data_IF_867066355845
#
_entry.id   IF_867066355845
#
_cell.length_a   1.000
_cell.length_b   1.000
_cell.length_c   1.000
_cell.angle_alpha   90.00
_cell.angle_beta   90.00
_cell.angle_gamma   90.00
#
_symmetry.space_group_name_H-M   'P 1'
#
loop_
_entity.id
_entity.type
_entity.pdbx_description
1 polymer ?
#
# COMPACT_ATOMS: atom_id res chain seq x y z
N UNK A 1 8.31 -8.47 -70.29
CA UNK A 1 9.71 -7.98 -70.14
C UNK A 1 9.90 -7.52 -68.73
N UNK A 2 10.91 -8.95 -68.22
CA UNK A 2 11.33 -8.45 -66.86
C UNK A 2 12.55 -8.18 -66.95
N UNK A 3 12.82 -7.37 -65.51
CA UNK A 3 13.66 -6.49 -65.68
C UNK A 3 14.95 -7.33 -65.21
N UNK A 4 15.99 -7.33 -65.18
CA UNK A 4 16.81 -7.87 -64.83
C UNK A 4 17.13 -7.66 -63.64
N UNK A 5 17.70 -8.65 -62.55
CA UNK A 5 17.75 -8.37 -61.13
C UNK A 5 18.84 -7.47 -61.00
N UNK A 6 19.82 -7.56 -61.64
CA UNK A 6 20.71 -6.70 -61.76
C UNK A 6 20.40 -5.19 -61.81
N UNK A 7 19.65 -4.75 -62.95
CA UNK A 7 19.17 -3.43 -63.06
C UNK A 7 18.53 -2.87 -62.46
N UNK A 8 17.64 -3.77 -61.50
CA UNK A 8 16.62 -3.51 -60.41
C UNK A 8 17.71 -2.95 -59.35
N UNK A 9 19.23 -4.03 -59.33
CA UNK A 9 19.19 -3.77 -57.98
C UNK A 9 20.40 -1.91 -58.37
N UNK A 10 20.93 -1.87 -59.26
CA UNK A 10 21.48 -0.97 -59.63
C UNK A 10 20.55 0.36 -59.64
N UNK A 11 19.37 0.48 -59.81
CA UNK A 11 18.00 1.26 -59.54
C UNK A 11 17.94 1.60 -58.35
N UNK A 12 18.17 0.95 -57.51
CA UNK A 12 17.86 1.06 -56.08
C UNK A 12 19.09 1.17 -55.63
N UNK A 13 20.36 1.50 -56.14
CA UNK A 13 21.54 1.72 -55.50
C UNK A 13 21.76 3.42 -55.47
N UNK A 14 20.63 4.10 -56.86
CA UNK A 14 20.85 5.51 -56.58
C UNK A 14 19.99 6.31 -56.11
N UNK A 15 19.24 5.56 -55.26
CA UNK A 15 18.32 6.61 -53.90
C UNK A 15 19.20 6.90 -52.85
N UNK A 16 19.34 8.52 -52.89
CA UNK A 16 19.63 8.83 -51.64
C UNK A 16 18.76 8.54 -50.30
N UNK A 17 18.71 7.63 -49.64
CA UNK A 17 17.78 7.94 -48.34
C UNK A 17 18.63 8.53 -47.04
N UNK A 18 17.53 9.92 -47.36
CA UNK A 18 18.30 10.79 -45.91
C UNK A 18 18.55 9.94 -44.36
N UNK A 19 19.02 9.77 -43.91
CA UNK A 19 18.87 9.68 -42.33
C UNK A 19 17.90 9.62 -41.54
N UNK A 20 17.03 10.65 -41.31
CA UNK A 20 16.25 10.85 -41.00
C UNK A 20 14.30 10.86 -41.66
N UNK A 21 14.21 10.18 -42.03
CA UNK A 21 13.33 9.50 -43.04
C UNK A 21 12.01 9.59 -41.63
N UNK A 22 10.80 9.40 -41.44
CA UNK A 22 10.31 9.20 -40.60
C UNK A 22 9.73 8.18 -40.46
N UNK A 23 9.57 7.16 -39.50
CA UNK A 23 9.50 6.01 -39.43
C UNK A 23 7.62 5.73 -40.25
N UNK A 24 7.74 5.15 -41.34
CA UNK A 24 6.77 4.87 -41.82
C UNK A 24 5.99 4.00 -40.88
N UNK A 25 6.29 3.04 -39.73
CA UNK A 25 5.42 2.42 -39.50
C UNK A 25 5.34 2.75 -37.93
N UNK A 26 4.47 2.85 -37.76
CA UNK A 26 4.93 3.46 -35.58
C UNK A 26 5.26 2.15 -34.92
N UNK A 27 5.84 2.12 -34.11
CA UNK A 27 6.16 0.84 -33.33
C UNK A 27 5.00 0.39 -32.77
N UNK A 28 5.10 -1.31 -33.09
CA UNK A 28 3.83 -2.31 -32.61
C UNK A 28 2.98 -1.83 -30.99
N UNK A 29 2.58 -0.59 -31.17
CA UNK A 29 1.92 -0.49 -29.63
C UNK A 29 1.02 -1.40 -29.39
N UNK A 30 1.66 -2.35 -28.37
CA UNK A 30 0.41 -3.19 -28.34
C UNK A 30 -0.73 -2.35 -27.45
N UNK A 31 -2.26 -2.05 -28.02
CA UNK A 31 -3.28 -1.16 -27.64
C UNK A 31 -3.47 -2.22 -26.36
N UNK A 32 -2.94 -1.92 -24.88
CA UNK A 32 -3.70 -2.30 -24.20
C UNK A 32 -4.86 -2.54 -23.29
N UNK A 33 -6.05 -3.35 -23.81
CA UNK A 33 -7.00 -3.07 -23.57
C UNK A 33 -7.16 -3.34 -22.12
N UNK A 34 -6.37 -2.90 -20.67
CA UNK A 34 -6.49 -2.99 -19.54
C UNK A 34 -7.05 -2.27 -19.38
N UNK A 35 -8.44 -2.14 -18.83
CA UNK A 35 -9.52 -0.87 -18.90
C UNK A 35 -8.59 -0.23 -16.90
N UNK A 36 -7.35 -0.29 -17.31
CA UNK A 36 -7.07 0.64 -15.92
C UNK A 36 -6.47 2.12 -16.60
N UNK A 37 -8.19 3.41 -16.53
CA UNK A 37 -7.92 4.65 -16.88
C UNK A 37 -7.06 5.22 -15.71
N UNK A 38 -6.76 4.77 -15.50
CA UNK A 38 -5.71 5.32 -14.09
C UNK A 38 -4.26 5.78 -13.87
N UNK A 39 -3.60 4.99 -15.17
CA UNK A 39 -1.85 4.12 -15.17
C UNK A 39 -1.71 4.80 -16.58
N UNK A 40 -0.48 5.85 -16.35
CA UNK A 40 0.42 5.88 -17.72
C UNK A 40 1.26 5.54 -17.85
N UNK A 41 1.70 4.77 -19.36
CA UNK A 41 2.57 3.95 -19.33
C UNK A 41 4.22 4.84 -19.62
N UNK A 42 4.15 5.82 -19.93
CA UNK A 42 5.06 7.17 -19.99
C UNK A 42 4.79 8.42 -18.75
N UNK A 43 4.34 8.00 -17.25
CA UNK A 43 4.61 9.04 -16.22
C UNK A 43 4.06 9.92 -16.36
N UNK A 44 3.24 10.19 -17.58
CA UNK A 44 2.26 11.69 -18.13
C UNK A 44 3.99 12.83 -18.37
N UNK A 45 4.74 12.22 -18.94
CA UNK A 45 5.66 13.39 -19.39
C UNK A 45 5.22 14.13 -20.17
N UNK A 46 4.63 13.77 -21.19
CA UNK A 46 3.71 14.62 -22.20
C UNK A 46 2.63 15.31 -22.03
N UNK A 47 2.48 15.72 -20.55
CA UNK A 47 1.03 16.57 -20.19
C UNK A 47 2.25 17.89 -20.41
N UNK A 48 3.40 18.25 -20.15
CA UNK A 48 4.19 19.54 -20.67
C UNK A 48 3.92 19.67 -22.12
N UNK A 49 3.95 19.11 -22.94
CA UNK A 49 4.00 19.33 -24.27
C UNK A 49 2.90 19.75 -25.12
N UNK A 50 1.39 19.48 -24.04
CA UNK A 50 0.03 19.97 -24.28
C UNK A 50 -0.33 21.57 -23.61
N UNK A 51 0.30 21.83 -22.78
CA UNK A 51 0.07 23.07 -22.34
C UNK A 51 -1.09 23.08 -21.44
N UNK A 52 -1.11 22.02 -20.77
CA UNK A 52 -2.43 21.96 -20.57
C UNK A 52 -2.05 22.30 -18.64
N UNK A 53 -2.85 22.85 -18.07
CA UNK A 53 -2.52 23.39 -16.24
C UNK A 53 -2.38 22.24 -15.66
N UNK A 54 -2.01 21.23 -15.80
CA UNK A 54 -2.20 19.96 -14.97
C UNK A 54 -0.42 19.59 -14.72
N UNK A 55 0.32 19.69 -14.63
CA UNK A 55 1.70 19.93 -14.52
C UNK A 55 2.22 19.35 -13.19
N UNK A 56 1.47 19.99 -12.60
CA UNK A 56 1.93 20.12 -11.30
C UNK A 56 0.88 19.03 -10.45
N UNK A 57 -0.45 18.73 -11.18
CA UNK A 57 -0.91 17.14 -10.64
C UNK A 57 0.09 16.34 -11.20
N UNK A 58 0.41 15.88 -12.05
CA UNK A 58 0.87 14.70 -12.68
C UNK A 58 2.39 14.75 -12.11
N UNK A 59 3.07 15.95 -11.34
CA UNK A 59 4.05 15.76 -10.61
C UNK A 59 3.72 14.90 -9.73
N UNK A 60 2.60 15.67 -9.12
CA UNK A 60 1.88 14.95 -7.72
C UNK A 60 1.70 13.12 -8.05
N UNK A 61 1.00 13.01 -8.76
CA UNK A 61 0.35 11.61 -9.14
C UNK A 61 1.90 11.25 -9.22
N UNK A 62 3.19 11.40 -10.43
CA UNK A 62 4.43 10.54 -10.34
C UNK A 62 4.88 10.41 -9.32
N UNK A 63 4.96 11.15 -8.13
CA UNK A 63 5.58 11.07 -6.83
C UNK A 63 5.01 10.01 -5.99
N UNK A 64 3.40 9.91 -5.60
CA UNK A 64 2.80 9.29 -5.44
C UNK A 64 2.57 7.36 -5.97
N UNK A 65 3.22 7.25 -7.31
CA UNK A 65 3.06 6.28 -8.11
C UNK A 65 5.10 5.56 -7.79
N UNK A 66 5.72 6.54 -7.88
CA UNK A 66 7.07 6.24 -7.33
C UNK A 66 7.15 5.48 -5.97
N UNK A 67 6.30 6.08 -4.63
CA UNK A 67 5.79 5.55 -3.78
C UNK A 67 5.21 4.34 -3.59
N UNK A 68 4.28 4.36 -4.07
CA UNK A 68 3.13 2.65 -4.64
C UNK A 68 4.33 1.31 -5.56
N UNK A 69 5.44 1.97 -5.88
CA UNK A 69 5.88 0.61 -6.38
C UNK A 69 7.01 0.03 -5.39
N UNK A 70 7.72 1.57 -4.59
CA UNK A 70 8.72 0.85 -3.74
C UNK A 70 8.01 0.21 -2.48
N UNK A 71 6.49 0.79 -2.40
CA UNK A 71 5.79 0.02 -1.35
C UNK A 71 5.66 -1.41 -1.22
N UNK A 72 5.18 -1.62 -2.94
CA UNK A 72 4.97 -2.87 -3.27
C UNK A 72 5.89 -3.93 -3.19
N UNK A 73 7.28 -3.24 -3.67
CA UNK A 73 8.34 -4.18 -3.35
C UNK A 73 8.99 -4.08 -2.15
N UNK A 74 8.61 -3.11 -0.62
CA UNK A 74 8.82 -3.59 0.33
C UNK A 74 8.23 -4.57 1.29
N UNK A 75 6.66 -4.45 0.69
CA UNK A 75 5.31 -5.40 1.00
C UNK A 75 5.89 -6.93 0.62
N UNK A 76 6.63 -6.94 -0.58
CA UNK A 76 7.13 -8.37 -1.44
C UNK A 76 8.28 -9.07 -0.61
N UNK A 77 8.99 -8.14 0.17
CA UNK A 77 10.09 -8.69 0.89
C UNK A 77 9.43 -9.13 2.30
N UNK A 78 8.93 -8.01 2.91
CA UNK A 78 8.10 -8.16 3.94
C UNK A 78 7.51 -9.84 4.07
N UNK A 79 6.94 -9.83 3.42
CA UNK A 79 5.81 -11.40 3.04
C UNK A 79 6.89 -12.27 2.97
N UNK A 80 7.69 -12.28 2.12
CA UNK A 80 8.34 -13.26 2.15
C UNK A 80 9.57 -13.71 3.11
N UNK A 81 9.49 -12.73 4.18
CA UNK A 81 10.41 -13.01 5.45
C UNK A 81 10.13 -13.98 6.39
N UNK A 82 11.25 -15.17 6.26
CA UNK A 82 11.09 -16.25 7.27
C UNK A 82 12.22 -15.93 8.69
N UNK A 83 11.77 -16.94 9.06
CA UNK A 83 12.65 -17.09 10.51
C UNK A 83 14.06 -17.15 9.98
N UNK A 84 15.18 -16.52 9.95
CA UNK A 84 16.61 -16.85 10.42
C UNK A 84 16.75 -17.60 11.66
N UNK A 85 16.36 -17.47 12.91
CA UNK A 85 16.61 -17.78 14.05
C UNK A 85 16.17 -19.64 14.02
N UNK A 86 15.43 -20.12 13.23
CA UNK A 86 14.84 -21.33 13.25
C UNK A 86 16.03 -22.12 12.67
N UNK A 87 17.00 -21.59 11.53
CA UNK A 87 18.27 -22.24 10.89
C UNK A 87 19.44 -22.55 11.20
N UNK A 88 19.43 -21.25 12.38
CA UNK A 88 20.59 -21.24 13.13
C UNK A 88 21.07 -22.34 13.94
N UNK A 89 22.11 -22.62 14.23
CA UNK A 89 22.73 -23.79 14.77
C UNK A 89 22.84 -23.69 16.63
N UNK A 90 22.07 -24.35 17.29
CA UNK A 90 22.01 -24.39 18.95
C UNK A 90 23.18 -25.37 19.42
N UNK A 91 24.45 -24.92 20.11
CA UNK A 91 25.36 -25.28 20.80
C UNK A 91 24.84 -25.78 22.11
N UNK A 92 25.28 -26.86 22.30
CA UNK A 92 25.80 -27.78 23.54
C UNK A 92 26.68 -26.59 24.40
N UNK A 93 26.01 -26.70 25.85
CA UNK A 93 26.56 -26.08 27.30
C UNK A 93 28.53 -26.37 27.08
N UNK A 94 28.97 -27.56 26.75
CA UNK A 94 30.06 -27.80 26.64
C UNK A 94 31.01 -26.86 25.29
N UNK A 95 30.44 -26.24 24.61
CA UNK A 95 31.12 -25.64 23.48
C UNK A 95 30.90 -23.87 24.04
N UNK A 96 31.49 -23.61 25.42
CA UNK A 96 31.74 -22.22 25.48
C UNK A 96 32.99 -21.51 24.63
N UNK A 97 33.83 -22.13 24.04
CA UNK A 97 34.70 -21.03 23.55
C UNK A 97 34.27 -20.78 22.38
N UNK A 98 33.61 -21.53 21.96
CA UNK A 98 33.06 -21.40 19.88
C UNK A 98 31.67 -20.48 20.23
N UNK A 99 31.23 -20.01 21.25
CA UNK A 99 29.76 -19.48 21.50
C UNK A 99 30.23 -17.85 20.92
N UNK A 100 30.70 -17.74 21.83
CA UNK A 100 31.39 -16.00 21.14
C UNK A 100 31.58 -15.63 19.81
N UNK A 101 32.16 -16.47 19.33
CA UNK A 101 32.43 -16.45 17.31
C UNK A 101 30.49 -16.78 16.91
N UNK A 102 29.85 -17.76 17.53
CA UNK A 102 28.43 -17.70 17.07
C UNK A 102 27.67 -16.90 17.48
N UNK A 103 28.29 -16.07 18.47
CA UNK A 103 27.33 -15.10 18.85
C UNK A 103 27.13 -13.91 17.46
N UNK A 104 28.59 -13.44 17.30
CA UNK A 104 28.96 -12.56 16.22
C UNK A 104 28.39 -12.93 14.80
N UNK A 105 29.09 -14.30 14.35
CA UNK A 105 28.03 -14.46 12.89
C UNK A 105 26.49 -14.51 13.34
N UNK A 106 26.21 -14.98 14.23
CA UNK A 106 24.14 -14.87 14.58
C UNK A 106 23.50 -13.49 14.43
N UNK A 107 24.73 -12.58 14.94
CA UNK A 107 24.63 -11.34 15.16
C UNK A 107 24.45 -10.43 13.99
N UNK A 108 25.93 -10.93 12.99
CA UNK A 108 25.49 -10.61 11.83
C UNK A 108 24.72 -10.57 10.12
N UNK A 109 24.18 -12.17 10.55
CA UNK A 109 22.99 -12.89 9.78
C UNK A 109 21.81 -11.52 9.98
N UNK A 110 21.23 -11.91 11.42
CA UNK A 110 20.34 -10.67 11.80
C UNK A 110 20.03 -9.31 11.48
N UNK A 111 21.56 -8.90 11.76
CA UNK A 111 21.43 -7.61 11.71
C UNK A 111 20.89 -7.23 10.10
N UNK A 112 21.49 -7.89 9.22
CA UNK A 112 21.11 -7.22 7.75
C UNK A 112 19.41 -7.58 7.94
N UNK A 113 18.78 -8.76 8.42
CA UNK A 113 17.39 -8.63 8.25
C UNK A 113 16.59 -7.67 8.75
N UNK A 114 17.10 -6.84 10.24
CA UNK A 114 17.26 -5.91 11.56
C UNK A 114 17.18 -5.02 10.10
N UNK A 115 18.13 -4.27 9.45
CA UNK A 115 18.16 -3.06 8.39
C UNK A 115 17.19 -3.25 7.99
N UNK A 116 16.37 -4.21 7.46
CA UNK A 116 16.02 -4.46 6.08
C UNK A 116 14.05 -3.53 6.95
N UNK A 117 14.71 -4.24 7.98
CA UNK A 117 13.19 -3.43 8.57
C UNK A 117 13.30 -2.15 9.36
N UNK A 118 14.42 -2.14 10.24
CA UNK A 118 14.02 -0.36 9.74
C UNK A 118 14.28 0.42 8.66
N UNK A 119 14.65 -0.13 7.53
CA UNK A 119 14.22 0.67 6.17
C UNK A 119 12.94 0.76 5.64
N UNK A 120 12.30 -0.63 6.02
CA UNK A 120 10.47 -0.58 6.67
C UNK A 120 9.74 0.76 7.27
N UNK A 121 10.49 1.11 8.57
CA UNK A 121 10.02 1.97 9.37
C UNK A 121 10.25 3.34 8.96
N UNK A 122 11.84 3.19 8.46
CA UNK A 122 12.13 4.78 7.77
C UNK A 122 11.47 5.11 6.72
N UNK A 123 10.62 4.29 5.55
CA UNK A 123 10.07 4.52 4.20
C UNK A 123 8.83 4.63 4.65
N UNK A 124 8.16 4.11 5.60
CA UNK A 124 6.17 4.38 6.10
C UNK A 124 6.61 5.82 6.80
N UNK A 125 7.37 6.29 7.37
CA UNK A 125 7.44 7.33 8.28
C UNK A 125 7.56 8.89 6.76
N UNK A 126 8.40 8.53 6.08
CA UNK A 126 8.39 9.42 4.88
C UNK A 126 7.77 9.70 4.02
N UNK A 127 6.78 8.35 3.21
CA UNK A 127 5.95 8.06 2.94
C UNK A 127 4.10 8.85 3.39
N UNK A 128 4.60 8.59 4.45
CA UNK A 128 3.33 9.09 5.54
C UNK A 128 3.33 10.70 5.71
N UNK A 129 4.73 11.14 5.73
CA UNK A 129 4.69 12.53 5.82
C UNK A 129 4.75 13.52 4.08
N UNK A 130 4.57 12.84 3.00
CA UNK A 130 4.54 12.76 1.92
C UNK A 130 3.30 13.01 1.38
N UNK A 131 2.53 11.73 2.17
CA UNK A 131 1.17 11.46 1.69
C UNK A 131 0.12 12.91 2.55
N UNK A 132 0.97 12.87 3.88
CA UNK A 132 -0.35 14.11 4.29
C UNK A 132 -0.25 15.42 3.98
N UNK A 133 1.09 15.68 3.68
CA UNK A 133 1.44 17.00 2.47
C UNK A 133 0.93 16.97 1.03
N UNK A 134 0.79 15.81 0.93
CA UNK A 134 -0.36 15.73 -1.11
C UNK A 134 -1.52 16.13 -0.61
N UNK A 135 -2.45 15.46 0.50
CA UNK A 135 -3.57 15.28 0.83
C UNK A 135 -3.82 17.01 1.16
N UNK A 136 -3.16 17.78 2.22
CA UNK A 136 -2.75 18.97 2.48
C UNK A 136 -3.25 20.22 1.63
N UNK A 137 -2.45 19.78 -0.13
CA UNK A 137 -2.53 20.66 -1.15
C UNK A 137 -4.09 20.76 -1.54
N UNK A 138 -4.80 20.09 -1.28
CA UNK A 138 -6.17 19.81 -1.75
C UNK A 138 -7.14 21.31 -0.98
N UNK A 139 -6.78 20.70 0.78
CA UNK A 139 -7.15 21.91 1.49
C UNK A 139 -6.79 23.30 1.13
N UNK A 140 -6.43 24.09 0.31
CA UNK A 140 -6.11 24.93 -0.27
C UNK A 140 -7.64 26.05 -0.71
N UNK A 141 -7.47 27.63 -0.65
CA UNK A 141 -8.94 27.62 -1.04
C UNK A 141 -9.45 27.75 -2.67
N UNK A 142 -7.85 27.86 -3.31
CA UNK A 142 -7.99 27.55 -4.77
C UNK A 142 -8.52 26.18 -5.43
N UNK A 143 -7.92 25.50 -4.86
CA UNK A 143 -7.89 23.67 -4.76
C UNK A 143 -9.21 23.30 -4.42
N UNK A 144 -9.86 23.74 -3.53
CA UNK A 144 -10.97 23.36 -2.66
C UNK A 144 -11.78 23.27 -4.18
N UNK A 145 -12.16 24.47 -4.94
CA UNK A 145 -13.22 24.24 -5.73
C UNK A 145 -12.79 22.80 -6.93
N UNK A 146 -11.63 22.78 -7.11
CA UNK A 146 -11.29 22.08 -8.39
C UNK A 146 -11.39 20.55 -7.94
N UNK A 147 -11.03 20.45 -6.26
CA UNK A 147 -10.49 18.99 -5.92
C UNK A 147 -9.27 18.05 -6.81
N UNK A 148 -9.21 16.98 -6.30
CA UNK A 148 -8.18 16.06 -6.88
C UNK A 148 -8.77 15.06 -8.10
N UNK A 149 -8.06 15.37 -9.02
CA UNK A 149 -8.72 14.70 -10.09
C UNK A 149 -8.97 12.60 -9.37
N UNK A 150 -9.68 12.34 -10.56
CA UNK A 150 -9.74 10.76 -9.89
C UNK A 150 -8.35 9.90 -9.87
N UNK A 151 -7.66 10.27 -10.82
CA UNK A 151 -6.22 9.23 -10.83
C UNK A 151 -5.69 9.55 -9.92
N UNK A 152 -5.58 11.06 -9.48
CA UNK A 152 -4.82 11.32 -7.83
C UNK A 152 -5.53 10.92 -6.66
N UNK A 153 -6.37 11.34 -6.65
CA UNK A 153 -7.57 10.08 -5.82
C UNK A 153 -7.21 8.66 -5.58
N UNK A 154 -7.09 7.65 -7.09
CA UNK A 154 -6.87 6.31 -6.63
C UNK A 154 -5.08 6.11 -6.52
N UNK A 155 -4.47 7.05 -6.80
CA UNK A 155 -2.78 6.93 -6.39
C UNK A 155 -3.13 7.63 -4.40
N UNK A 156 -3.62 8.34 -4.28
CA UNK A 156 -3.65 8.22 -2.80
C UNK A 156 -4.04 6.74 -1.80
N UNK A 157 -5.30 6.23 -2.03
CA UNK A 157 -5.81 5.40 -2.05
C UNK A 157 -4.98 4.16 -2.09
N UNK A 158 -4.21 4.03 -3.71
CA UNK A 158 -3.48 3.03 -3.14
C UNK A 158 -2.45 2.62 -2.26
N UNK A 159 -1.68 3.91 -2.38
CA UNK A 159 -0.53 4.63 -1.08
C UNK A 159 -1.51 4.00 0.26
N UNK A 160 -2.57 4.67 0.29
CA UNK A 160 -3.07 4.27 1.76
C UNK A 160 -2.98 2.49 1.72
N UNK A 161 -3.67 2.34 0.75
CA UNK A 161 -3.72 0.65 0.80
C UNK A 161 -2.59 -0.27 1.35
N UNK A 162 -1.46 -0.13 0.57
CA UNK A 162 -0.25 -0.64 1.10
C UNK A 162 0.53 0.10 2.52
N UNK A 163 -0.15 0.89 2.76
CA UNK A 163 0.41 1.14 4.19
C UNK A 163 -0.49 0.35 5.19
N UNK A 164 -1.38 0.08 4.92
CA UNK A 164 -2.26 -1.07 5.20
C UNK A 164 -1.55 -2.40 5.68
N UNK A 165 -1.45 -2.74 4.24
CA UNK A 165 -0.85 -3.82 4.30
C UNK A 165 0.48 -4.22 5.14
N UNK A 166 0.97 -3.32 4.62
CA UNK A 166 2.27 -3.50 5.43
C UNK A 166 2.75 -3.53 7.09
N UNK A 167 1.26 -2.80 7.39
CA UNK A 167 1.24 -2.70 8.98
C UNK A 167 0.58 -4.56 9.51
N UNK A 168 -0.64 -4.81 8.68
CA UNK A 168 -1.08 -5.80 8.87
C UNK A 168 0.23 -7.23 8.66
N UNK A 169 0.75 -7.31 7.90
CA UNK A 169 1.78 -7.87 7.49
C UNK A 169 2.97 -8.19 7.97
N UNK A 170 3.33 -7.46 8.70
CA UNK A 170 4.27 -6.80 10.23
C UNK A 170 3.88 -7.64 10.92
N UNK A 171 2.30 -7.43 11.47
CA UNK A 171 1.83 -8.15 12.67
C UNK A 171 1.21 -9.83 12.45
N UNK A 172 1.03 -9.97 11.34
CA UNK A 172 1.01 -11.23 11.00
C UNK A 172 2.19 -12.29 10.90
N UNK A 173 3.21 -11.55 11.12
CA UNK A 173 4.71 -12.51 10.74
C UNK A 173 5.16 -13.04 12.53
N UNK A 174 4.63 -13.70 12.89
CA UNK A 174 5.22 -14.21 14.30
C UNK A 174 6.78 -14.66 14.13
N UNK A 175 7.68 -14.82 12.88
CA UNK A 175 8.95 -14.68 13.08
C UNK A 175 9.68 -13.19 13.19
N UNK A 176 9.02 -12.39 13.04
CA UNK A 176 10.10 -11.16 13.31
C UNK A 176 10.26 -10.83 14.61
N UNK A 177 8.75 -10.86 15.45
CA UNK A 177 9.42 -10.47 17.10
C UNK A 177 10.66 -11.85 17.67
N UNK A 178 10.34 -12.53 17.24
CA UNK A 178 11.37 -13.63 17.47
C UNK A 178 12.88 -13.83 17.08
N UNK A 179 13.27 -13.43 15.86
CA UNK A 179 14.23 -12.72 15.06
C UNK A 179 14.64 -11.61 15.93
N UNK A 180 14.00 -10.73 15.94
CA UNK A 180 14.54 -9.59 16.82
C UNK A 180 14.92 -9.78 18.51
N UNK A 181 13.94 -10.40 19.09
CA UNK A 181 14.37 -11.02 19.94
C UNK A 181 15.93 -11.55 20.48
N UNK A 182 16.11 -12.67 19.17
CA UNK A 182 17.63 -13.11 19.24
C UNK A 182 18.49 -12.05 19.14
N UNK A 183 18.00 -11.24 18.18
CA UNK A 183 19.24 -9.90 17.50
C UNK A 183 19.14 -8.93 18.55
N UNK A 184 18.52 -8.47 19.55
CA UNK A 184 18.72 -7.80 20.88
C UNK A 184 19.62 -8.89 21.88
N UNK A 185 19.68 -10.45 21.98
CA UNK A 185 20.53 -11.10 23.24
C UNK A 185 21.88 -10.80 22.17
N UNK A 186 22.24 -11.08 21.31
CA UNK A 186 23.53 -10.74 20.45
C UNK A 186 24.01 -10.05 20.64
N UNK A 187 23.55 -8.70 20.23
CA UNK A 187 23.70 -7.42 19.90
C UNK A 187 24.53 -6.99 21.41
N UNK A 188 24.03 -7.51 22.54
CA UNK A 188 24.16 -7.37 23.94
C UNK A 188 25.39 -8.14 24.67
N UNK A 189 25.82 -9.76 24.45
CA UNK A 189 27.02 -10.31 24.03
C UNK A 189 28.07 -9.44 23.24
N UNK A 190 28.27 -9.22 21.55
CA UNK A 190 29.20 -8.53 20.73
C UNK A 190 29.22 -6.94 21.11
N UNK A 191 28.22 -6.40 21.44
CA UNK A 191 28.74 -4.84 21.37
C UNK A 191 29.27 -4.04 22.47
N UNK A 192 29.89 -4.98 23.46
CA UNK A 192 30.26 -4.69 24.94
C UNK A 192 31.50 -3.52 24.67
N UNK A 193 32.13 -3.87 23.28
CA UNK A 193 33.58 -3.15 22.90
C UNK A 193 33.16 -2.37 21.63
N UNK A 194 32.10 -1.78 21.16
CA UNK A 194 31.71 -0.75 20.74
C UNK A 194 31.82 0.58 21.13
N UNK A 195 32.05 1.51 20.42
CA UNK A 195 32.08 2.95 20.73
C UNK A 195 30.83 3.48 20.57
N UNK A 196 29.83 3.32 19.82
CA UNK A 196 28.30 3.80 19.70
C UNK A 196 27.61 2.94 20.41
N UNK A 197 27.63 2.17 21.33
CA UNK A 197 26.57 1.46 21.80
C UNK A 197 25.47 1.86 21.79
N UNK A 198 25.14 3.29 22.72
CA UNK A 198 24.23 4.11 22.92
C UNK A 198 23.33 4.38 21.71
N UNK A 199 23.75 4.96 21.08
CA UNK A 199 22.71 5.66 20.22
C UNK A 199 22.15 4.10 19.15
N UNK A 200 23.01 2.65 19.35
CA UNK A 200 22.38 1.80 18.57
C UNK A 200 21.21 1.46 19.95
N UNK A 201 21.15 1.10 20.83
CA UNK A 201 20.25 1.01 21.81
C UNK A 201 19.25 1.63 21.53
N UNK A 202 19.16 2.90 21.22
CA UNK A 202 17.67 4.02 21.20
C UNK A 202 17.81 3.60 19.84
N UNK A 203 18.47 3.11 18.60
CA UNK A 203 17.47 2.70 17.51
C UNK A 203 16.63 1.40 17.62
N UNK A 204 17.50 0.77 18.52
CA UNK A 204 16.97 -0.87 19.03
C UNK A 204 15.41 -0.72 19.24
N UNK A 205 15.68 0.34 20.52
CA UNK A 205 13.95 0.21 21.26
C UNK A 205 12.79 1.35 20.49
N UNK A 206 13.76 2.03 19.24
CA UNK A 206 12.69 2.52 18.42
C UNK A 206 11.94 1.55 17.79
N UNK A 207 12.59 0.85 16.93
CA UNK A 207 12.73 -0.30 16.45
C UNK A 207 11.85 -1.43 16.83
N UNK A 208 11.96 -1.94 18.64
CA UNK A 208 10.98 -2.29 19.02
C UNK A 208 9.88 -1.79 19.36
N UNK A 209 9.59 -0.56 19.86
CA UNK A 209 8.12 -0.20 19.63
C UNK A 209 7.33 -0.13 18.42
N UNK A 210 8.01 0.44 17.08
CA UNK A 210 7.68 -0.14 15.82
C UNK A 210 7.20 -1.46 15.74
N UNK A 211 7.83 -2.54 16.09
CA UNK A 211 7.59 -4.37 15.43
C UNK A 211 6.22 -4.85 16.62
N UNK A 212 6.46 -4.20 17.84
CA UNK A 212 5.29 -4.80 18.52
C UNK A 212 4.03 -4.33 18.99
N UNK A 213 3.85 -2.80 18.04
CA UNK A 213 2.57 -2.03 18.50
C UNK A 213 1.76 -1.99 16.93
N UNK A 214 0.83 -2.29 17.49
CA UNK A 214 -0.36 -2.94 16.34
C UNK A 214 -0.83 -1.63 15.67
N UNK A 215 -0.90 -1.56 14.59
CA UNK A 215 -1.50 -0.44 13.94
C UNK A 215 -0.42 1.16 13.86
N UNK A 216 0.96 0.86 13.75
CA UNK A 216 1.72 1.79 14.32
C UNK A 216 1.87 2.93 12.83
N UNK A 217 1.73 2.36 12.16
CA UNK A 217 1.85 3.00 10.26
C UNK A 217 0.47 3.63 10.27
N UNK A 218 -0.40 3.29 10.47
CA UNK A 218 -1.07 4.24 10.90
C UNK A 218 -1.65 5.61 11.49
N UNK A 219 -1.59 5.08 12.90
CA UNK A 219 -0.71 5.42 13.90
C UNK A 219 0.40 7.35 13.74
N UNK A 220 1.18 6.75 13.01
CA UNK A 220 2.34 7.67 12.83
C UNK A 220 1.95 8.49 11.60
N UNK A 221 0.88 8.16 10.31
CA UNK A 221 0.40 8.51 9.30
C UNK A 221 -0.88 9.61 10.22
N UNK A 222 -1.83 9.18 11.17
CA UNK A 222 -2.58 9.89 11.68
C UNK A 222 -1.70 10.98 12.46
N UNK A 223 -0.22 11.06 12.68
CA UNK A 223 0.27 12.10 13.69
C UNK A 223 0.79 12.82 12.53
N UNK A 224 0.93 12.88 11.54
CA UNK A 224 1.03 13.42 10.10
C UNK A 224 0.46 14.21 9.68
N UNK A 225 -1.10 13.81 9.67
CA UNK A 225 -2.11 14.51 8.95
C UNK A 225 -2.93 15.26 10.27
N UNK A 226 -2.39 15.29 11.40
CA UNK A 226 -2.70 16.05 12.36
C UNK A 226 -2.24 17.62 12.19
N UNK A 227 -0.80 17.33 12.21
CA UNK A 227 0.47 18.33 12.11
C UNK A 227 0.11 19.01 10.61
N UNK A 228 -0.82 18.95 9.54
CA UNK A 228 -1.34 19.72 8.16
C UNK A 228 -2.54 19.93 8.61
N UNK A 229 -2.75 20.77 8.60
CA UNK A 229 -4.36 21.59 8.91
C UNK A 229 -5.56 21.66 7.54
N UNK A 230 -6.23 21.19 7.84
CA UNK A 230 -7.77 20.84 7.17
C UNK A 230 -7.82 19.18 6.36
N UNK A 231 -7.29 18.74 6.90
CA UNK A 231 -6.96 17.18 5.94
C UNK A 231 -8.30 16.89 6.14
N UNK A 232 -9.18 16.60 6.83
CA UNK A 232 -10.09 16.62 6.88
C UNK A 232 -11.79 16.23 5.80
N UNK A 233 -10.89 17.80 4.66
CA UNK A 233 -12.21 17.76 3.64
C UNK A 233 -11.52 16.99 2.73
N UNK A 234 -10.14 16.28 2.63
CA UNK A 234 -10.11 15.60 1.66
C UNK A 234 -10.28 14.03 1.81
N UNK A 235 -10.03 13.87 3.27
CA UNK A 235 -10.71 12.11 3.85
C UNK A 235 -11.69 12.37 3.52
N UNK A 236 -12.84 13.16 3.90
CA UNK A 236 -14.82 13.37 3.43
C UNK A 236 -14.25 12.63 1.79
N UNK A 237 -13.59 13.29 0.81
CA UNK A 237 -14.04 13.65 -0.42
C UNK A 237 -13.38 11.66 -0.88
N UNK A 238 -12.40 11.01 -0.37
CA UNK A 238 -11.81 9.89 -0.75
C UNK A 238 -12.88 9.06 0.31
N UNK A 239 -13.63 9.33 1.12
CA UNK A 239 -15.01 8.59 1.39
C UNK A 239 -16.07 8.21 0.82
N UNK A 240 -16.34 9.25 0.28
CA UNK A 240 -17.59 9.57 -1.05
C UNK A 240 -16.91 8.93 -2.30
N UNK A 241 -15.59 9.11 -2.61
CA UNK A 241 -15.35 8.29 -3.98
C UNK A 241 -15.40 6.65 -4.18
N UNK A 242 -14.96 6.45 -2.50
CA UNK A 242 -15.14 5.29 -2.21
C UNK A 242 -16.36 4.63 -2.01
N UNK A 243 -17.17 4.93 -1.56
CA UNK A 243 -18.44 4.49 -1.37
C UNK A 243 -19.45 4.81 -2.56
N UNK A 244 -19.29 5.25 -2.99
CA UNK A 244 -19.68 5.87 -4.76
C UNK A 244 -19.55 4.35 -5.38
N UNK A 245 -18.29 4.91 -5.67
CA UNK A 245 -17.11 3.21 -6.55
C UNK A 245 -17.91 2.44 -6.01
N UNK A 246 -17.73 1.78 -4.52
CA UNK A 246 -18.54 0.26 -4.50
C UNK A 246 -20.37 0.18 -5.01
N UNK A 247 -20.70 1.03 -4.50
CA UNK A 247 -22.14 1.03 -4.58
C UNK A 247 -22.55 1.02 -6.41
N UNK A 248 -21.80 1.88 -6.93
CA UNK A 248 -22.71 2.11 -8.51
C UNK A 248 -21.96 1.10 -9.70
N UNK A 249 -21.41 -0.38 -8.84
CA UNK A 249 -20.27 -0.97 -9.36
C UNK A 249 -20.03 -0.89 -10.76
N UNK A 250 -19.31 0.34 -10.37
CA UNK A 250 -18.51 0.36 -11.86
C UNK A 250 -17.24 -0.50 -12.62
N UNK A 251 -17.09 -0.81 -13.34
CA UNK A 251 -16.10 -1.66 -14.19
C UNK A 251 -15.13 -2.01 -13.38
N UNK A 252 -14.87 -1.88 -11.83
CA UNK A 252 -14.05 -1.97 -11.14
C UNK A 252 -13.28 -3.50 -11.39
N UNK A 253 -11.61 -3.48 -11.53
CA UNK A 253 -11.65 -5.04 -10.84
C UNK A 253 -11.15 -5.52 -9.61
N UNK A 254 -11.37 -6.92 -9.87
CA UNK A 254 -11.38 -7.34 -8.26
C UNK A 254 -10.32 -6.70 -7.59
N UNK A 255 -9.00 -6.20 -7.86
CA UNK A 255 -7.94 -5.92 -7.00
C UNK A 255 -8.57 -4.33 -6.42
N UNK A 256 -8.86 -3.26 -7.40
CA UNK A 256 -9.36 -2.31 -7.19
C UNK A 256 -10.38 -2.10 -6.46
N UNK A 257 -11.47 -3.24 -5.84
CA UNK A 257 -12.48 -3.57 -5.32
C UNK A 257 -11.94 -3.65 -4.12
N UNK A 258 -11.28 -4.20 -4.08
CA UNK A 258 -10.63 -4.68 -2.23
C UNK A 258 -9.73 -3.75 -1.66
N UNK A 259 -8.80 -3.06 -2.76
CA UNK A 259 -8.05 -1.87 -2.25
C UNK A 259 -9.42 -0.91 -1.66
N UNK A 260 -10.30 -0.45 -2.16
CA UNK A 260 -11.32 0.33 -1.69
C UNK A 260 -12.22 -0.27 -0.26
N UNK A 261 -12.84 -1.85 -0.61
CA UNK A 261 -13.08 -2.25 0.85
C UNK A 261 -11.68 -2.45 2.41
N UNK A 262 -10.43 -2.38 1.76
CA UNK A 262 -9.16 -2.49 2.74
C UNK A 262 -9.42 -0.47 3.43
N UNK A 263 -9.38 0.00 2.71
CA UNK A 263 -9.13 1.14 3.13
C UNK A 263 -10.23 2.40 3.71
N UNK A 264 -11.25 1.44 3.14
CA UNK A 264 -12.55 2.17 3.42
C UNK A 264 -12.94 2.06 5.21
N UNK A 265 -12.44 0.66 6.20
CA UNK A 265 -12.43 1.14 7.67
C UNK A 265 -11.88 1.92 8.24
N UNK A 266 -10.70 2.33 7.43
CA UNK A 266 -9.52 3.29 8.31
C UNK A 266 -9.55 4.68 8.30
N UNK A 267 -9.83 5.62 6.85
CA UNK A 267 -10.74 6.37 6.41
C UNK A 267 -11.96 6.96 7.51
N UNK A 268 -12.46 5.96 7.56
CA UNK A 268 -13.83 6.55 8.82
C UNK A 268 -13.25 6.64 9.70
N UNK A 269 -12.27 5.69 10.64
CA UNK A 269 -11.76 6.01 11.98
C UNK A 269 -10.78 7.42 11.75
N UNK A 270 -10.41 7.83 10.86
CA UNK A 270 -9.54 8.53 10.69
C UNK A 270 -10.35 9.88 10.33
N UNK A 271 -11.18 9.99 9.11
CA UNK A 271 -11.99 11.53 9.62
C UNK A 271 -13.37 10.88 10.68
N UNK A 272 -13.65 10.67 11.16
CA UNK A 272 -14.18 10.15 13.09
C UNK A 272 -13.08 10.57 14.15
N UNK A 273 -11.90 11.50 13.68
CA UNK A 273 -11.42 12.07 15.01
C UNK A 273 -11.57 13.08 15.69
N UNK A 274 -12.71 13.77 15.83
CA UNK A 274 -13.36 14.62 16.44
C UNK A 274 -15.22 14.17 16.22
N UNK A 275 -15.67 15.49 17.59
CA UNK A 275 -17.46 14.56 17.36
C UNK A 275 -18.03 15.64 16.24
N UNK A 276 -17.32 17.26 15.72
CA UNK A 276 -17.44 17.61 14.72
C UNK A 276 -17.41 16.69 13.48
N UNK A 277 -15.94 16.50 13.74
CA UNK A 277 -15.86 15.62 11.78
C UNK A 277 -16.28 14.64 11.64
N UNK A 278 -17.16 13.74 12.98
CA UNK A 278 -18.11 12.71 12.71
C UNK A 278 -19.22 13.09 12.30
N UNK A 279 -19.69 14.53 12.53
CA UNK A 279 -21.06 14.71 12.30
C UNK A 279 -21.10 15.59 10.87
N UNK A 280 -20.15 16.23 10.41
CA UNK A 280 -20.29 16.74 9.08
C UNK A 280 -19.46 15.14 7.99
N UNK A 281 -19.11 14.24 8.26
CA UNK A 281 -18.45 12.85 7.69
C UNK A 281 -19.91 12.22 7.80
N UNK A 282 -20.85 12.10 8.62
CA UNK A 282 -22.60 11.87 8.22
C UNK A 282 -23.24 12.41 7.92
N UNK A 283 -23.26 13.68 7.62
CA UNK A 283 -23.64 15.05 6.90
C UNK A 283 -23.41 14.35 5.08
N UNK A 284 -22.45 13.70 4.76
CA UNK A 284 -22.11 13.59 3.87
C UNK A 284 -22.32 12.17 3.34
N UNK A 285 -21.96 11.04 4.07
CA UNK A 285 -22.27 9.54 4.13
C UNK A 285 -23.19 9.07 4.89
N UNK A 286 -24.44 8.44 4.86
CA UNK A 286 -25.01 7.98 5.65
C UNK A 286 -24.14 6.40 6.50
N UNK A 287 -24.64 6.70 7.62
CA UNK A 287 -23.91 5.38 8.20
C UNK A 287 -24.77 4.15 7.51
N UNK A 288 -25.92 4.09 7.29
CA UNK A 288 -26.51 2.78 6.88
C UNK A 288 -25.62 2.07 5.34
N UNK A 289 -25.22 3.09 4.87
CA UNK A 289 -23.99 2.80 3.46
C UNK A 289 -23.20 2.32 4.03
N UNK A 290 -22.32 2.92 4.65
CA UNK A 290 -20.94 2.05 5.37
C UNK A 290 -21.31 1.02 5.79
N UNK A 291 -22.22 0.44 7.07
CA UNK A 291 -22.97 -0.75 7.48
C UNK A 291 -23.48 -1.90 6.57
N UNK A 292 -23.81 -1.31 5.46
CA UNK A 292 -24.24 -2.41 3.95
C UNK A 292 -23.14 -3.19 3.13
N UNK A 293 -22.13 -1.59 3.49
CA UNK A 293 -20.94 -1.94 2.60
C UNK A 293 -19.86 -3.79 3.30
N UNK A 294 -19.91 -3.07 4.67
CA UNK A 294 -18.89 -3.80 5.50
C UNK A 294 -19.70 -5.19 5.99
N UNK A 295 -20.65 -4.83 6.09
CA UNK A 295 -21.58 -6.56 5.95
C UNK A 295 -21.62 -7.03 4.94
N UNK A 296 -21.70 -6.38 4.01
CA UNK A 296 -21.67 -7.06 2.47
C UNK A 296 -20.37 -8.22 1.79
N UNK A 297 -19.20 -7.08 2.31
CA UNK A 297 -17.86 -7.90 2.15
C UNK A 297 -17.09 -8.13 3.24
N UNK A 298 -17.65 -8.77 4.14
CA UNK A 298 -17.21 -8.87 5.85
C UNK A 298 -15.85 -9.83 6.01
N UNK A 299 -15.09 -10.22 4.97
CA UNK A 299 -13.62 -10.69 4.70
C UNK A 299 -12.90 -9.80 3.16
N UNK A 300 -11.89 -9.42 3.50
CA UNK A 300 -11.11 -9.23 2.32
C UNK A 300 -9.66 -9.65 2.03
N UNK A 301 -9.32 -10.11 0.79
CA UNK A 301 -7.93 -10.56 0.77
C UNK A 301 -7.05 -9.13 0.94
N UNK A 302 -6.20 -9.84 1.67
CA UNK A 302 -5.18 -8.66 2.18
C UNK A 302 -3.90 -8.80 1.15
N UNK A 303 -2.71 -9.93 1.36
CA UNK A 303 -1.98 -10.19 0.94
C UNK A 303 -2.19 -11.93 0.48
N UNK A 304 -1.37 -12.38 -0.80
CA UNK A 304 -2.00 -13.41 -1.19
C UNK A 304 -3.08 -14.89 0.14
N UNK A 305 -2.20 -14.95 0.97
CA UNK A 305 -3.16 -15.91 1.78
C UNK A 305 -3.70 -14.80 3.00
N UNK A 306 -3.88 -14.15 3.50
CA UNK A 306 -3.78 -13.20 4.36
C UNK A 306 -5.15 -12.80 4.32
N UNK A 307 -6.14 -12.40 5.40
CA UNK A 307 -7.15 -11.46 5.02
C UNK A 307 -7.62 -10.64 5.82
N UNK A 308 -8.16 -9.68 5.78
CA UNK A 308 -8.21 -8.31 6.33
C UNK A 308 -10.09 -8.80 6.71
N UNK A 309 -10.57 -8.18 8.24
CA UNK A 309 -11.70 -8.20 8.13
C UNK A 309 -12.47 -6.57 8.77
N UNK A 310 -13.08 -6.18 7.82
CA UNK A 310 -13.28 -4.30 8.00
C UNK A 310 -14.22 -4.08 9.30
N UNK A 311 -15.31 -4.90 10.03
CA UNK A 311 -15.28 -5.22 10.99
C UNK A 311 -14.72 -5.18 12.62
N UNK A 312 -13.32 -6.05 12.07
CA UNK A 312 -12.61 -6.32 13.37
C UNK A 312 -11.29 -5.49 13.22
N UNK A 313 -10.77 -4.59 11.91
CA UNK A 313 -10.51 -3.27 11.92
C UNK A 313 -10.95 -2.35 12.99
N UNK A 314 -11.92 -1.89 12.88
CA UNK A 314 -12.94 -0.90 13.12
C UNK A 314 -13.00 -1.23 14.58
N UNK A 315 -13.05 -2.38 15.38
CA UNK A 315 -12.87 -2.94 16.57
C UNK A 315 -11.81 -2.82 17.35
N UNK A 316 -10.41 -3.05 16.59
CA UNK A 316 -9.19 -3.27 16.95
C UNK A 316 -8.86 -1.15 16.95
N UNK A 317 -9.18 -0.52 16.32
CA UNK A 317 -8.72 0.78 15.90
C UNK A 317 -9.43 1.87 16.94
N UNK A 318 -10.65 1.29 17.44
CA UNK A 318 -11.45 2.20 18.11
C UNK A 318 -10.52 2.19 19.84
N UNK A 319 -9.65 1.50 19.94
CA UNK A 319 -8.64 1.60 21.19
C UNK A 319 -7.93 2.61 21.41
N UNK A 320 -7.52 3.45 20.05
CA UNK A 320 -6.62 4.11 19.38
C UNK A 320 -7.42 5.22 19.40
N UNK A 321 -8.45 4.99 18.90
CA UNK A 321 -9.61 6.18 18.67
C UNK A 321 -10.64 6.54 19.89
N UNK A 322 -10.06 6.94 20.82
CA UNK A 322 -11.06 7.39 21.64
C UNK A 322 -12.96 8.21 21.22
N UNK A 323 -12.67 9.15 20.44
CA UNK A 323 -14.03 9.70 19.87
C UNK A 323 -14.84 8.85 19.15
N UNK A 324 -13.73 7.87 18.28
CA UNK A 324 -14.90 7.00 17.40
C UNK A 324 -15.24 5.98 18.04
N UNK A 325 -14.70 5.71 19.64
CA UNK A 325 -15.59 4.91 20.07
C UNK A 325 -17.03 5.07 20.79
N UNK A 326 -17.35 6.20 20.35
CA UNK A 326 -18.48 6.39 20.75
C UNK A 326 -19.62 6.28 19.60
N UNK A 327 -18.83 5.42 18.48
CA UNK A 327 -19.94 5.01 17.26
C UNK A 327 -20.19 3.91 17.83
N UNK A 328 -21.25 3.50 18.47
CA UNK A 328 -21.10 1.94 18.70
C UNK A 328 -21.87 1.18 17.71
N UNK A 329 -22.46 2.01 16.35
CA UNK A 329 -23.28 1.13 15.77
C UNK A 329 -22.71 0.65 14.49
N UNK A 330 -21.05 1.25 14.37
CA UNK A 330 -19.92 1.02 13.80
C UNK A 330 -19.27 -0.05 14.12
N UNK A 331 -19.53 -0.65 15.89
CA UNK A 331 -19.08 -1.73 16.32
C UNK A 331 -19.51 -2.61 16.47
N UNK A 332 -20.83 -3.01 17.29
CA UNK A 332 -21.67 -3.58 16.66
C UNK A 332 -21.82 -4.51 15.50
N UNK A 333 -20.80 -4.17 14.39
CA UNK A 333 -20.72 -4.83 13.25
C UNK A 333 -20.21 -6.56 13.58
N UNK A 334 -21.64 -7.68 13.35
CA UNK A 334 -21.52 -9.08 13.75
C UNK A 334 -20.17 -9.66 13.13
N UNK A 335 -19.16 -9.97 14.02
CA UNK A 335 -17.94 -10.51 13.56
C UNK A 335 -18.30 -11.74 12.66
N UNK A 336 -17.31 -12.19 11.54
CA UNK A 336 -17.18 -12.87 10.38
C UNK A 336 -17.50 -14.45 10.49
N UNK A 337 -17.69 -14.88 11.85
CA UNK A 337 -18.00 -15.96 11.88
C UNK A 337 -19.35 -16.31 12.47
N UNK A 338 -20.45 -14.92 12.61
CA UNK A 338 -21.90 -14.94 13.35
C UNK A 338 -22.43 -14.33 11.96
N UNK A 339 -21.61 -14.47 10.56
CA UNK A 339 -22.44 -14.08 9.33
C UNK A 339 -22.94 -15.12 8.64
N UNK A 340 -24.18 -15.07 8.45
CA UNK A 340 -24.66 -16.56 7.41
C UNK A 340 -24.20 -16.90 6.78
N UNK A 341 -23.76 -17.87 6.22
CA UNK A 341 -22.82 -18.40 4.87
C UNK A 341 -23.95 -18.22 3.64
N UNK A 342 -23.17 -17.20 3.06
CA UNK A 342 -23.98 -17.03 1.97
C UNK A 342 -23.91 -18.38 0.66
N UNK A 343 -25.94 -18.40 0.69
CA UNK A 343 -25.51 -19.41 -0.72
C UNK A 343 -24.61 -18.95 -1.79
N UNK A 344 -24.21 -20.29 -2.65
CA UNK A 344 -23.97 -19.78 -4.01
C UNK A 344 -24.47 -19.01 -4.89
N UNK A 345 -25.80 -18.85 -5.03
CA UNK A 345 -27.04 -18.50 -5.94
C UNK A 345 -27.30 -16.71 -5.28
N UNK A 346 -26.79 -16.42 -4.07
CA UNK A 346 -26.99 -15.04 -3.86
C UNK A 346 -25.59 -14.09 -4.05
N UNK A 347 -24.38 -14.47 -5.14
CA UNK A 347 -22.86 -13.98 -5.58
C UNK A 347 -23.62 -13.84 -7.14
N UNK A 348 -23.70 -12.50 -7.37
CA UNK A 348 -24.26 -12.18 -8.08
C UNK A 348 -23.75 -12.96 -9.41
N UNK A 349 -24.53 -13.25 -10.28
CA UNK A 349 -23.89 -14.03 -11.87
C UNK A 349 -22.71 -13.67 -12.84
N UNK A 350 -22.13 -12.23 -12.21
CA UNK A 350 -20.93 -11.84 -12.90
C UNK A 350 -19.94 -11.72 -11.84
N UNK A 351 -20.00 -12.83 -10.72
CA UNK A 351 -18.75 -13.18 -10.15
C UNK A 351 -17.94 -14.49 -10.45
N UNK A 352 -19.15 -15.82 -11.34
CA UNK A 352 -18.75 -16.88 -11.15
C UNK A 352 -17.72 -17.20 -12.64
N UNK A 353 -17.82 -16.51 -13.58
CA UNK A 353 -17.16 -16.56 -14.98
C UNK A 353 -15.85 -16.63 -15.00
N UNK A 354 -14.58 -16.24 -13.71
CA UNK A 354 -13.52 -16.00 -13.48
C UNK A 354 -12.73 -16.96 -13.12
N UNK A 355 -13.45 -18.11 -11.63
CA UNK A 355 -12.81 -18.41 -11.19
C UNK A 355 -13.27 -20.31 -11.86
N UNK A 356 -13.62 -19.89 -13.26
CA UNK A 356 -13.81 -21.40 -14.39
C UNK A 356 -12.60 -21.64 -15.16
N UNK A 357 -11.83 -20.76 -14.73
CA UNK A 357 -10.48 -20.71 -15.73
C UNK A 357 -9.36 -20.78 -14.60
N UNK A 358 -9.50 -21.37 -13.61
CA UNK A 358 -8.14 -22.06 -12.56
C UNK A 358 -7.80 -23.22 -12.38
N UNK A 359 -8.68 -24.19 -13.39
CA UNK A 359 -9.29 -25.60 -13.10
C UNK A 359 -8.44 -26.70 -14.21
N UNK A 360 -8.05 -25.57 -15.07
CA UNK A 360 -7.55 -26.45 -16.31
C UNK A 360 -6.38 -26.37 -16.82
N UNK A 361 -5.12 -26.12 -16.21
CA UNK A 361 -3.53 -26.70 -16.74
C UNK A 361 -2.66 -27.19 -15.85
#
# INVERSE_FOLDING_TARGET
MEVPVEEAIAALSTFSLEDNQPEVQWPGIWVSVEGGATSSPIQYSDVSAYRLSLSEDTKAINQLDALIQEGNEITSVLYTYRSCVKALPQLPESMKQSQADLYLETYQVLDLEMSRLREVQRWQASTASKLAADMQRFSRHERRINGPTITHLWSMLKLLDILIQLDHLKNAKASIPNDFSWYKRTFTQVSVQWQDTDSMREELDDLQIFLSTRWTILLNLHVEMFRVNNVEDILHILIVFIVESLELNFALLFPEKHILLRVLPVLVVLAASSEKDSESLYKRVKLNRLINIFKNDPVVPAFPDLHLSPSAMLKELSTYFPKFSSQARLLTLPATHELPHREALEYPLHWLCSCLHIYYF
#
